data_IF_733167142463
#
_entry.id   IF_733167142463
#
_cell.length_a   1.000
_cell.length_b   1.000
_cell.length_c   1.000
_cell.angle_alpha   90.00
_cell.angle_beta   90.00
_cell.angle_gamma   90.00
#
_symmetry.space_group_name_H-M   'P 1'
#
loop_
_entity.id
_entity.type
_entity.pdbx_description
1 polymer ?
#
# COMPACT_ATOMS: atom_id res chain seq x y z
N UNK A 1 3.77 -1.75 -13.99
CA UNK A 1 4.06 -2.59 -13.15
C UNK A 1 5.20 -2.14 -12.25
N UNK A 2 5.01 -1.86 -10.96
CA UNK A 2 6.12 -1.17 -9.95
C UNK A 2 7.17 -2.83 -10.18
N UNK A 3 8.68 -2.10 -10.18
CA UNK A 3 9.55 -3.39 -9.68
C UNK A 3 10.89 -2.32 -8.84
N UNK A 4 11.12 -3.03 -8.26
CA UNK A 4 12.08 -2.82 -6.91
C UNK A 4 12.70 -4.03 -6.90
N UNK A 5 13.73 -3.71 -6.02
CA UNK A 5 15.00 -4.76 -5.04
C UNK A 5 14.76 -4.32 -3.59
N UNK A 6 14.37 -5.47 -2.79
CA UNK A 6 14.91 -4.75 -1.24
C UNK A 6 16.05 -5.68 -0.97
N UNK A 7 16.39 -5.11 0.57
CA UNK A 7 17.85 -5.70 0.80
C UNK A 7 17.27 -7.13 1.55
N UNK A 8 17.92 -8.11 1.30
CA UNK A 8 18.11 -9.30 2.11
C UNK A 8 18.94 -9.28 3.41
N UNK A 9 18.07 -9.75 4.44
CA UNK A 9 18.13 -10.15 5.36
C UNK A 9 17.59 -9.59 6.83
N UNK A 10 16.41 -8.54 6.17
CA UNK A 10 15.73 -7.68 6.67
C UNK A 10 14.29 -8.08 6.71
N UNK A 11 13.12 -7.93 7.86
CA UNK A 11 11.64 -8.11 7.54
C UNK A 11 11.42 -6.43 6.86
N UNK A 12 11.00 -6.27 5.57
CA UNK A 12 10.93 -5.17 4.90
C UNK A 12 9.08 -4.71 5.05
N UNK A 13 8.03 -4.01 5.42
CA UNK A 13 6.75 -3.65 4.98
C UNK A 13 6.49 -2.64 4.04
N UNK A 14 5.74 -3.22 2.78
CA UNK A 14 5.44 -1.60 2.36
C UNK A 14 3.91 -1.19 2.25
N UNK A 15 3.74 -0.18 1.80
CA UNK A 15 1.95 0.40 1.29
C UNK A 15 2.69 1.13 0.42
N UNK A 16 2.03 -0.12 -1.05
CA UNK A 16 1.78 1.14 -2.50
C UNK A 16 0.67 1.56 -2.43
N UNK A 17 0.52 3.30 -3.33
CA UNK A 17 -0.31 3.95 -3.31
C UNK A 17 -0.34 4.40 -5.11
N UNK A 18 -1.06 4.18 -5.65
CA UNK A 18 -1.28 4.56 -6.71
C UNK A 18 -1.85 6.02 -7.04
N UNK A 19 -1.60 6.27 -8.14
CA UNK A 19 -2.69 7.63 -8.79
C UNK A 19 -2.69 7.60 -10.31
N UNK A 20 -4.07 8.23 -10.55
CA UNK A 20 -4.65 8.34 -12.31
C UNK A 20 -4.64 9.55 -12.36
N UNK A 21 -3.95 10.19 -12.91
CA UNK A 21 -3.96 11.60 -13.40
C UNK A 21 -4.17 12.69 -12.53
N UNK A 22 -3.21 12.51 -11.46
CA UNK A 22 -2.84 13.02 -10.09
C UNK A 22 -3.81 13.02 -8.66
N UNK A 23 -5.46 12.66 -9.38
CA UNK A 23 -5.96 11.29 -8.59
C UNK A 23 -5.76 10.46 -7.34
N UNK A 24 -5.67 10.35 -6.58
CA UNK A 24 -5.22 9.18 -5.52
C UNK A 24 -6.47 8.05 -5.61
N UNK A 25 -6.13 6.99 -5.68
CA UNK A 25 -6.30 5.52 -5.52
C UNK A 25 -6.89 5.34 -4.59
N UNK A 26 -8.29 5.44 -3.83
CA UNK A 26 -8.60 4.97 -2.55
C UNK A 26 -7.73 3.47 -1.58
N UNK A 27 -7.55 2.76 -2.90
CA UNK A 27 -7.34 0.91 -2.02
C UNK A 27 -5.29 1.08 -1.58
N UNK A 28 -5.74 0.28 -0.27
CA UNK A 28 -4.32 0.30 0.08
C UNK A 28 -4.13 -1.31 -0.39
N UNK A 29 -2.69 -1.08 -0.91
CA UNK A 29 -1.62 -2.31 -1.74
C UNK A 29 -0.82 -2.57 -0.85
N UNK A 30 -0.81 -3.22 0.45
CA UNK A 30 0.34 -3.97 1.34
C UNK A 30 0.78 -5.13 0.80
N UNK A 31 2.03 -4.92 0.98
CA UNK A 31 2.88 -5.92 1.07
C UNK A 31 4.56 -6.27 2.13
N UNK A 32 4.33 -7.40 2.36
CA UNK A 32 5.42 -8.10 3.06
C UNK A 32 6.87 -8.76 2.27
N UNK A 33 7.86 -8.74 3.04
CA UNK A 33 8.58 -9.48 1.94
C UNK A 33 9.08 -10.58 2.44
N UNK A 34 7.89 -11.42 3.54
CA UNK A 34 8.62 -12.88 4.25
C UNK A 34 8.87 -13.80 3.39
N UNK A 35 8.34 -14.09 2.34
CA UNK A 35 8.19 -14.63 1.06
C UNK A 35 9.41 -14.53 -0.03
N UNK A 36 9.51 -13.42 -0.28
CA UNK A 36 10.51 -12.59 -1.29
C UNK A 36 11.61 -11.97 -1.12
N UNK A 37 12.48 -11.83 0.25
CA UNK A 37 13.59 -11.54 0.89
C UNK A 37 14.59 -11.15 0.15
N UNK A 38 14.54 -10.13 -0.46
CA UNK A 38 16.27 -10.14 -1.48
C UNK A 38 15.73 -10.26 -2.34
N UNK A 39 14.53 -10.52 -2.86
CA UNK A 39 14.01 -10.70 -4.33
C UNK A 39 13.57 -9.97 -4.89
N UNK A 40 13.74 -9.55 -6.49
CA UNK A 40 13.27 -8.75 -7.56
C UNK A 40 11.25 -8.92 -7.30
N UNK A 41 10.41 -7.63 -6.78
CA UNK A 41 9.32 -7.58 -6.80
C UNK A 41 8.68 -6.91 -8.24
N UNK A 42 8.00 -7.99 -8.74
CA UNK A 42 7.14 -7.53 -9.84
C UNK A 42 5.45 -7.67 -9.95
N UNK A 43 5.12 -8.24 -8.54
CA UNK A 43 3.66 -8.14 -8.45
C UNK A 43 2.65 -6.62 -8.72
N UNK A 44 2.13 -7.27 -10.05
CA UNK A 44 0.82 -6.30 -9.91
C UNK A 44 -0.01 -5.60 -8.79
N UNK A 45 -0.14 -4.63 -9.13
CA UNK A 45 -1.19 -4.04 -8.40
C UNK A 45 -2.44 -4.42 -9.12
N UNK A 46 -3.27 -5.23 -8.67
CA UNK A 46 -4.40 -5.70 -8.96
C UNK A 46 -5.58 -5.31 -7.63
N UNK A 47 -6.71 -4.85 -8.19
CA UNK A 47 -7.47 -4.40 -7.48
C UNK A 47 -8.03 -3.51 -6.68
N UNK A 48 -7.08 -2.00 -7.17
CA UNK A 48 -7.13 -0.50 -7.07
C UNK A 48 -8.62 -0.02 -6.90
N UNK A 49 -9.29 -0.77 -8.21
CA UNK A 49 -10.56 0.11 -8.62
C UNK A 49 -11.87 -0.69 -8.15
N UNK A 50 -12.60 -0.73 -6.89
CA UNK A 50 -13.55 -1.03 -7.16
C UNK A 50 -14.63 -0.93 -8.13
N UNK A 51 -14.32 0.43 -8.41
CA UNK A 51 -15.39 0.89 -9.63
C UNK A 51 -14.37 1.38 -10.61
N UNK A 52 -15.33 1.13 -12.26
CA UNK A 52 -14.72 1.57 -13.47
C UNK A 52 -14.45 2.49 -13.75
N UNK A 53 -14.61 3.95 -12.88
CA UNK A 53 -13.79 4.95 -13.18
C UNK A 53 -12.01 5.24 -12.06
N UNK A 54 -11.62 4.29 -11.93
CA UNK A 54 -10.56 3.56 -10.97
C UNK A 54 -9.93 2.92 -12.39
N UNK A 55 -10.48 2.55 -13.15
CA UNK A 55 -9.65 2.15 -13.90
C UNK A 55 -8.95 2.26 -14.82
N UNK A 56 -7.61 1.97 -15.31
CA UNK A 56 -6.26 2.77 -15.85
C UNK A 56 -6.84 2.21 -17.37
N UNK A 57 -7.03 3.62 -18.65
CA UNK A 57 -7.36 3.33 -19.96
C UNK A 57 -5.74 4.44 -20.52
N UNK A 58 -5.59 3.70 -22.05
CA UNK A 58 -4.91 4.24 -22.72
C UNK A 58 -4.74 5.91 -23.00
N UNK A 59 -3.40 6.01 -22.16
CA UNK A 59 -3.36 7.82 -22.33
C UNK A 59 -3.41 8.34 -21.07
N UNK A 60 -3.71 7.56 -20.02
CA UNK A 60 -3.60 8.06 -18.55
C UNK A 60 -2.32 8.42 -18.37
N UNK A 61 -2.37 9.00 -17.08
CA UNK A 61 -0.74 9.09 -16.81
C UNK A 61 -0.93 8.39 -14.98
N UNK A 62 0.03 7.16 -14.65
CA UNK A 62 0.04 6.45 -13.63
C UNK A 62 1.13 6.91 -13.17
N UNK A 63 0.86 7.34 -11.68
CA UNK A 63 1.92 7.11 -10.54
C UNK A 63 2.03 5.91 -9.62
N UNK A 64 2.45 5.48 -9.18
CA UNK A 64 2.85 4.58 -8.32
C UNK A 64 3.96 5.05 -7.27
N UNK A 65 3.59 5.25 -5.63
CA UNK A 65 4.46 5.67 -4.65
C UNK A 65 4.58 4.24 -3.67
N UNK A 66 5.94 4.18 -3.61
CA UNK A 66 6.21 2.78 -2.39
C UNK A 66 6.91 3.36 -1.36
N UNK A 67 5.78 3.20 -0.58
CA UNK A 67 6.52 3.78 1.36
C UNK A 67 6.73 2.22 1.76
N UNK A 68 8.50 2.49 2.32
CA UNK A 68 8.57 1.77 3.55
C UNK A 68 8.15 1.67 4.52
N UNK A 69 7.87 1.24 5.12
CA UNK A 69 7.40 1.56 6.42
C UNK A 69 7.78 0.43 7.68
N UNK A 70 7.67 0.72 8.95
CA UNK A 70 8.00 0.47 9.82
C UNK A 70 6.51 -1.16 10.10
N UNK A 71 6.62 -1.61 10.93
CA UNK A 71 5.60 -2.75 11.34
C UNK A 71 4.32 -2.49 12.45
N UNK A 72 4.59 -1.49 13.08
CA UNK A 72 2.99 -0.91 13.69
C UNK A 72 2.22 -0.29 12.60
N UNK A 73 2.78 0.11 11.65
CA UNK A 73 2.36 0.75 10.49
C UNK A 73 1.63 0.05 10.06
N UNK A 74 2.04 -1.30 9.59
CA UNK A 74 1.84 -2.22 8.64
C UNK A 74 0.59 -3.00 9.28
N UNK A 75 0.63 -3.06 10.05
CA UNK A 75 -0.32 -3.74 11.29
C UNK A 75 -1.21 -2.91 11.43
N UNK A 76 -1.28 -1.23 11.30
CA UNK A 76 -2.53 -0.58 11.30
C UNK A 76 -3.47 -0.79 10.02
N UNK A 77 -2.73 -0.24 8.87
CA UNK A 77 -3.35 -0.29 7.93
C UNK A 77 -3.91 -2.07 7.42
N UNK A 78 -3.29 -3.05 7.56
CA UNK A 78 -3.62 -4.19 7.52
C UNK A 78 -5.33 -4.55 8.09
N UNK A 79 -5.19 -4.09 9.30
CA UNK A 79 -6.86 -4.21 10.24
C UNK A 79 -7.49 -3.14 9.89
N UNK A 80 -7.08 -2.32 8.79
CA UNK A 80 -7.80 -0.81 8.67
C UNK A 80 -8.68 -1.70 7.15
N UNK A 81 -7.73 -2.18 6.44
CA UNK A 81 -7.79 -3.08 5.32
C UNK A 81 -9.37 -4.39 5.67
N UNK A 82 -9.01 -4.79 6.42
CA UNK A 82 -10.10 -5.75 7.18
C UNK A 82 -11.25 -5.23 7.18
N UNK A 83 -11.11 -4.23 8.32
CA UNK A 83 -12.28 -3.35 8.57
C UNK A 83 -12.87 -3.05 7.48
N UNK A 84 -12.40 -2.06 6.59
CA UNK A 84 -12.89 -1.62 5.27
C UNK A 84 -13.26 -2.83 4.45
N UNK A 85 -12.92 -3.77 3.98
CA UNK A 85 -13.43 -5.17 3.87
C UNK A 85 -14.72 -5.75 4.04
N UNK A 86 -15.02 -5.54 5.36
CA UNK A 86 -16.41 -6.26 5.89
C UNK A 86 -16.14 -7.67 6.59
N UNK A 87 -14.66 -7.94 6.93
CA UNK A 87 -14.35 -9.29 6.84
C UNK A 87 -13.57 -9.23 8.84
N UNK A 88 -14.07 -8.04 9.54
CA UNK A 88 -14.24 -8.26 11.23
C UNK A 88 -15.57 -8.48 11.81
N UNK A 89 -15.17 -10.00 12.64
CA UNK A 89 -15.99 -10.12 13.12
C UNK A 89 -17.04 -9.09 13.82
N UNK A 90 -16.72 -7.67 14.59
CA UNK A 90 -17.31 -6.45 14.81
C UNK A 90 -16.34 -5.29 14.61
N UNK A 91 -17.16 -4.46 14.06
CA UNK A 91 -16.42 -3.01 13.62
C UNK A 91 -15.56 -2.48 14.91
N UNK A 92 -14.16 -2.61 14.71
CA UNK A 92 -13.05 -2.49 16.04
C UNK A 92 -12.41 -1.46 15.06
N UNK A 93 -11.63 -0.22 16.45
CA UNK A 93 -10.99 0.79 15.87
C UNK A 93 -9.28 -0.82 14.90
N UNK A 94 -8.39 -0.06 14.31
CA UNK A 94 -7.71 -0.59 13.75
C UNK A 94 -6.45 -0.68 14.95
N UNK A 95 -5.70 -1.05 14.65
CA UNK A 95 -4.41 -1.20 15.96
C UNK A 95 -3.94 -0.34 15.64
N UNK A 96 -3.80 0.86 16.69
CA UNK A 96 -2.74 2.15 16.74
C UNK A 96 -1.42 1.20 16.91
N UNK A 97 0.07 2.41 16.67
CA UNK A 97 1.27 2.08 16.81
C UNK A 97 1.64 3.14 17.52
N UNK A 98 0.82 3.98 18.15
CA UNK A 98 0.80 5.27 18.80
C UNK A 98 -0.10 4.83 20.69
N UNK A 99 0.62 5.38 21.59
CA UNK A 99 -0.23 5.89 22.75
C UNK A 99 -0.88 6.90 23.37
N UNK A 100 -2.24 6.75 23.94
CA UNK A 100 -2.69 8.45 24.54
C UNK A 100 -3.77 8.46 23.99
N UNK A 101 -5.23 7.74 23.99
CA UNK A 101 -5.99 7.59 23.58
C UNK A 101 -6.43 8.28 21.90
N UNK A 102 -5.59 7.92 21.44
CA UNK A 102 -5.30 8.85 19.69
C UNK A 102 -6.39 7.70 18.98
N UNK A 103 -7.16 8.52 18.05
CA UNK A 103 -7.57 7.95 16.57
C UNK A 103 -6.77 7.94 14.93
N UNK A 104 -5.98 6.69 14.84
CA UNK A 104 -4.66 6.88 13.95
C UNK A 104 -3.63 5.88 14.37
N UNK A 105 -2.67 6.45 13.64
CA UNK A 105 -1.39 5.75 13.77
C UNK A 105 -0.12 7.07 13.41
N UNK A 106 1.05 6.83 13.98
CA UNK A 106 2.38 7.36 13.53
C UNK A 106 2.93 6.80 12.29
N UNK A 107 3.54 7.24 11.14
CA UNK A 107 4.43 6.80 10.09
C UNK A 107 5.34 7.54 10.10
N UNK A 108 6.78 6.97 10.01
CA UNK A 108 7.89 7.53 9.20
C UNK A 108 8.24 6.51 8.19
N UNK A 109 8.87 6.99 6.55
CA UNK A 109 8.49 5.92 5.57
C UNK A 109 9.77 6.72 4.72
N UNK A 110 10.04 5.50 3.82
CA UNK A 110 10.90 6.42 2.80
C UNK A 110 10.35 6.17 1.26
N UNK A 111 10.34 6.71 0.91
CA UNK A 111 9.52 6.85 -0.14
C UNK A 111 10.18 7.09 -1.94
N UNK A 112 9.35 5.40 -2.22
CA UNK A 112 10.15 5.67 -3.83
C UNK A 112 8.80 5.76 -4.81
N UNK A 113 8.81 7.27 -5.64
CA UNK A 113 7.98 7.27 -6.85
C UNK A 113 8.45 7.03 -8.01
N UNK A 114 7.37 6.58 -9.24
CA UNK A 114 7.99 6.12 -10.56
C UNK A 114 6.14 6.32 -11.20
N UNK A 115 6.57 7.30 -12.41
CA UNK A 115 5.39 7.90 -13.55
C UNK A 115 5.27 7.40 -14.23
N UNK A 116 4.64 6.71 -15.07
CA UNK A 116 4.17 6.66 -16.56
C UNK A 116 3.03 6.63 -17.19
N UNK A 117 3.20 7.39 -18.76
CA UNK A 117 1.81 7.69 -19.32
C UNK A 117 1.79 6.28 -20.26
N UNK A 118 0.66 5.78 -19.85
CA UNK A 118 -0.26 5.12 -20.66
C UNK A 118 -0.33 4.69 -22.33
N UNK A 119 0.44 4.22 -23.09
CA UNK A 119 0.52 4.03 -24.31
C UNK A 119 -0.70 3.85 -25.25
#
# INVERSE_FOLDING_TARGET
MPQFLDPAGERNYYVFRQYRNGRLNPSLFLRDDELTDGKPNARPLVGGGGREEDQLVAGDSVRVEMQTIDAGVHEYVRTLNEVLGGNSAAPANPTSNFSGEVLGYFSAYTLQRRSQRLP
#
